data_IF_387263823154
#
_entry.id   IF_387263823154
#
_cell.length_a   1.000
_cell.length_b   1.000
_cell.length_c   1.000
_cell.angle_alpha   90.00
_cell.angle_beta   90.00
_cell.angle_gamma   90.00
#
_symmetry.space_group_name_H-M   'P 1'
#
loop_
_entity.id
_entity.type
_entity.pdbx_description
1 polymer ?
#
# COMPACT_ATOMS: atom_id res chain seq x y z
N UNK A 1 15.75 7.99 -10.10
CA UNK A 1 14.44 8.39 -9.84
C UNK A 1 13.78 6.90 -9.01
N UNK A 2 13.08 7.49 -7.83
CA UNK A 2 12.08 6.52 -6.86
C UNK A 2 10.81 6.67 -7.16
N UNK A 3 9.71 5.51 -7.25
CA UNK A 3 8.52 5.76 -7.31
C UNK A 3 8.18 4.63 -5.80
N UNK A 4 7.43 5.63 -5.38
CA UNK A 4 6.81 4.90 -3.64
C UNK A 4 5.15 4.72 -4.08
N UNK A 5 4.53 3.68 -3.96
CA UNK A 5 3.26 3.35 -3.87
C UNK A 5 2.97 3.11 -2.76
N UNK A 6 1.46 3.73 -1.65
CA UNK A 6 0.91 3.06 -0.81
C UNK A 6 -0.71 3.22 -1.59
N UNK A 7 -0.68 1.64 -1.36
CA UNK A 7 -2.15 0.91 -1.69
C UNK A 7 -2.92 0.52 -0.76
N UNK A 8 -3.55 1.13 -0.42
CA UNK A 8 -4.97 0.67 0.38
C UNK A 8 -6.23 -0.09 -0.57
N UNK A 9 -6.93 -0.39 -0.10
CA UNK A 9 -8.27 -1.26 -0.67
C UNK A 9 -9.00 -0.42 -1.66
N UNK A 10 -8.76 1.09 -1.38
CA UNK A 10 -9.81 1.54 -2.43
C UNK A 10 -8.87 2.42 -2.97
N UNK A 11 -8.00 2.63 -3.42
CA UNK A 11 -7.14 4.18 -3.53
C UNK A 11 -5.33 3.47 -3.30
N UNK A 12 -5.08 3.68 -4.47
CA UNK A 12 -3.19 3.89 -4.31
C UNK A 12 -2.98 5.18 -4.37
N UNK A 13 -2.21 5.53 -3.57
CA UNK A 13 -1.55 6.85 -3.37
C UNK A 13 -0.12 6.93 -4.48
N UNK A 14 0.43 7.72 -5.29
CA UNK A 14 2.31 7.26 -5.51
C UNK A 14 2.56 8.54 -5.60
N UNK A 15 3.83 8.50 -5.39
CA UNK A 15 5.31 9.44 -5.23
C UNK A 15 6.32 9.05 -6.08
N UNK A 16 6.49 10.14 -7.09
CA UNK A 16 7.66 9.88 -7.56
C UNK A 16 8.65 11.33 -7.51
N UNK A 17 9.66 10.75 -7.22
CA UNK A 17 10.61 11.61 -6.65
C UNK A 17 12.34 11.44 -6.64
N UNK A 18 12.84 12.40 -6.96
CA UNK A 18 14.59 12.36 -6.86
C UNK A 18 15.27 12.15 -5.68
N UNK A 19 14.01 12.33 -4.60
CA UNK A 19 14.95 12.35 -3.16
C UNK A 19 15.40 13.85 -2.62
N UNK A 20 15.07 14.55 -3.32
CA UNK A 20 15.79 16.04 -3.15
C UNK A 20 14.20 16.83 -3.66
N UNK A 21 14.46 17.97 -4.48
CA UNK A 21 13.80 18.61 -5.36
C UNK A 21 12.68 18.10 -5.99
N UNK A 22 12.67 17.27 -6.43
CA UNK A 22 11.33 17.05 -7.61
C UNK A 22 10.28 15.91 -6.78
N UNK A 23 9.67 16.08 -6.89
CA UNK A 23 8.23 15.49 -6.42
C UNK A 23 6.73 15.32 -7.16
N UNK A 24 6.51 14.30 -7.74
CA UNK A 24 4.98 14.59 -8.13
C UNK A 24 4.34 13.57 -7.75
N UNK A 25 3.19 13.47 -7.84
CA UNK A 25 1.98 12.66 -7.05
C UNK A 25 1.00 12.36 -7.33
N UNK A 26 0.38 11.18 -7.86
CA UNK A 26 -0.35 10.28 -8.81
C UNK A 26 -1.58 9.37 -7.79
N UNK A 27 -2.75 9.25 -8.31
CA UNK A 27 -3.56 8.31 -7.80
C UNK A 27 -4.07 7.05 -9.12
N UNK A 28 -4.10 6.00 -7.83
CA UNK A 28 -4.70 5.12 -8.85
C UNK A 28 -5.99 4.66 -7.96
N UNK A 29 -7.11 3.70 -8.30
CA UNK A 29 -7.42 2.32 -7.56
C UNK A 29 -6.26 1.71 -6.81
N UNK A 30 -6.92 1.31 -5.72
CA UNK A 30 -6.03 0.14 -4.61
C UNK A 30 -6.18 -1.19 -5.08
N UNK A 31 -4.63 -1.18 -4.97
CA UNK A 31 -4.54 -2.85 -5.45
C UNK A 31 -4.39 -3.37 -4.37
N UNK A 32 -5.37 -4.61 -4.36
CA UNK A 32 -5.19 -5.80 -3.50
C UNK A 32 -5.64 -7.26 -4.13
N UNK A 33 -4.13 -8.20 -3.88
CA UNK A 33 -3.96 -9.10 -4.53
C UNK A 33 -4.69 -10.16 -4.18
N UNK A 34 -6.02 -10.19 -3.27
CA UNK A 34 -6.93 -11.48 -2.72
C UNK A 34 -7.78 -10.62 -4.19
N UNK A 35 -7.59 -10.30 -4.42
CA UNK A 35 -9.10 -9.59 -5.41
C UNK A 35 -9.02 -9.12 -6.78
N UNK A 36 -7.62 -9.12 -6.84
CA UNK A 36 -7.18 -7.92 -8.34
C UNK A 36 -5.56 -9.17 -8.89
N UNK A 37 -6.01 -9.52 -9.97
CA UNK A 37 -4.95 -10.44 -10.85
C UNK A 37 -3.71 -9.31 -11.41
N UNK A 38 -2.69 -9.74 -12.00
CA UNK A 38 -1.46 -8.83 -12.30
C UNK A 38 -2.21 -8.30 -13.95
N UNK A 39 -3.13 -8.60 -15.03
CA UNK A 39 -3.80 -7.86 -15.79
C UNK A 39 -4.03 -6.71 -15.59
N UNK A 40 -5.37 -6.88 -14.68
CA UNK A 40 -5.90 -6.18 -13.99
C UNK A 40 -4.87 -4.71 -13.57
N UNK A 41 -4.03 -4.93 -12.64
CA UNK A 41 -3.43 -4.09 -12.19
C UNK A 41 -2.63 -3.57 -12.96
N UNK A 42 -1.81 -3.86 -13.96
CA UNK A 42 -1.34 -3.48 -15.48
C UNK A 42 -1.87 -2.39 -15.86
N UNK A 43 -3.18 -2.78 -16.28
CA UNK A 43 -4.19 -2.27 -17.42
C UNK A 43 -4.58 -1.02 -16.48
N UNK A 44 -5.03 -1.02 -15.17
CA UNK A 44 -5.19 -0.28 -14.21
C UNK A 44 -3.94 1.12 -14.22
N UNK A 45 -2.90 0.56 -13.68
CA UNK A 45 -1.66 1.71 -14.03
C UNK A 45 -1.59 2.38 -15.04
N UNK A 46 -1.67 1.81 -16.59
CA UNK A 46 -2.05 1.72 -17.66
C UNK A 46 -2.44 3.10 -17.89
N UNK A 47 -3.73 3.07 -17.96
CA UNK A 47 -4.84 4.09 -17.84
C UNK A 47 -4.54 5.50 -16.90
N UNK A 48 -3.82 5.80 -16.20
CA UNK A 48 -2.95 7.03 -15.86
C UNK A 48 -1.78 7.56 -16.21
N UNK A 49 -1.98 8.35 -17.83
CA UNK A 49 -0.88 8.76 -18.89
C UNK A 49 0.29 8.91 -17.71
N UNK A 50 -0.29 9.66 -16.81
CA UNK A 50 0.80 10.91 -16.68
C UNK A 50 1.68 9.68 -15.51
N UNK A 51 1.17 8.86 -14.83
CA UNK A 51 2.21 7.75 -13.97
C UNK A 51 3.05 7.23 -15.25
N UNK A 52 2.06 6.37 -16.63
CA UNK A 52 3.13 6.25 -17.34
C UNK A 52 4.22 6.55 -18.16
N UNK A 53 3.64 7.70 -18.15
CA UNK A 53 4.91 8.94 -18.89
C UNK A 53 6.04 8.96 -18.02
N UNK A 54 6.03 8.97 -16.51
CA UNK A 54 7.32 9.11 -15.71
C UNK A 54 8.06 7.46 -15.75
N UNK A 55 7.41 6.29 -16.12
CA UNK A 55 7.94 4.85 -15.96
C UNK A 55 9.60 4.84 -16.36
N UNK A 56 9.81 5.41 -17.76
CA UNK A 56 11.17 5.32 -18.38
C UNK A 56 12.09 5.73 -17.42
N UNK A 57 11.94 6.65 -16.42
CA UNK A 57 12.73 7.20 -15.65
C UNK A 57 12.93 6.76 -14.46
N UNK A 58 12.35 6.10 -13.99
CA UNK A 58 11.60 5.01 -12.73
C UNK A 58 13.26 3.62 -12.27
N UNK A 59 14.09 4.08 -11.39
CA UNK A 59 15.09 3.08 -10.83
C UNK A 59 14.23 2.54 -9.94
N UNK A 60 13.64 2.79 -9.36
CA UNK A 60 13.45 1.72 -7.87
C UNK A 60 11.85 2.28 -7.53
N UNK A 61 11.32 1.03 -7.57
CA UNK A 61 9.67 1.03 -7.02
C UNK A 61 9.58 0.21 -5.84
N UNK A 62 8.99 1.17 -4.94
CA UNK A 62 8.47 0.94 -3.61
C UNK A 62 7.41 0.64 -3.32
N UNK A 63 6.67 -0.78 -3.35
CA UNK A 63 4.74 -0.88 -3.46
C UNK A 63 4.69 -1.29 -1.88
N UNK A 64 4.06 -0.81 -1.21
CA UNK A 64 3.44 -0.92 -0.01
C UNK A 64 1.52 -1.26 -0.34
N UNK A 65 1.68 -2.32 0.40
CA UNK A 65 -0.26 -2.62 -0.15
C UNK A 65 -0.90 -3.54 0.90
N UNK A 66 -1.93 -3.31 0.94
CA UNK A 66 -3.14 -4.16 1.68
C UNK A 66 -3.51 -5.38 0.99
N UNK A 67 -2.95 -6.41 1.56
CA UNK A 67 -3.31 -7.88 1.47
C UNK A 67 -1.56 -8.20 0.40
N UNK A 68 -0.73 -8.02 0.52
CA UNK A 68 0.59 -8.24 0.29
C UNK A 68 1.28 -8.58 1.45
N UNK A 69 0.84 -9.62 1.93
CA UNK A 69 1.43 -10.29 3.24
C UNK A 69 1.77 -12.06 2.73
N UNK A 70 2.25 -11.55 1.45
CA UNK A 70 3.32 -13.46 1.29
C UNK A 70 3.49 -13.05 -0.43
N UNK A 71 4.99 -14.09 -0.06
CA UNK A 71 5.37 -14.42 -1.53
C UNK A 71 4.73 -14.80 -2.65
N UNK A 72 3.58 -15.29 -2.54
CA UNK A 72 2.72 -15.48 -3.47
C UNK A 72 1.71 -14.52 -4.01
N UNK A 73 1.35 -13.47 -3.12
CA UNK A 73 0.52 -12.64 -3.13
C UNK A 73 1.05 -11.56 -4.11
N UNK A 74 2.52 -11.09 -3.36
CA UNK A 74 3.62 -10.21 -3.76
C UNK A 74 4.12 -10.42 -5.15
N UNK A 75 3.89 -11.44 -5.66
CA UNK A 75 4.11 -11.83 -7.42
C UNK A 75 3.28 -11.61 -8.09
N UNK A 76 1.94 -11.20 -7.62
CA UNK A 76 1.25 -10.73 -8.44
C UNK A 76 1.13 -9.88 -9.01
N UNK A 77 1.73 -8.32 -7.80
CA UNK A 77 1.79 -7.16 -8.06
C UNK A 77 3.25 -7.06 -9.14
N UNK A 78 4.33 -7.72 -8.24
CA UNK A 78 5.47 -7.23 -9.11
C UNK A 78 5.61 -7.69 -10.57
N UNK A 79 4.59 -8.62 -10.65
CA UNK A 79 4.61 -8.92 -12.19
C UNK A 79 4.18 -7.52 -12.95
N UNK A 80 3.07 -6.99 -12.90
CA UNK A 80 2.20 -6.31 -13.04
C UNK A 80 3.37 -4.50 -13.04
N UNK A 81 4.22 -4.29 -11.92
CA UNK A 81 4.82 -3.62 -12.04
C UNK A 81 6.00 -3.70 -12.94
N UNK A 82 6.75 -4.59 -13.11
CA UNK A 82 7.72 -4.69 -13.57
C UNK A 82 7.52 -4.83 -15.46
N UNK A 83 5.98 -5.16 -15.78
CA UNK A 83 5.38 -5.25 -17.03
C UNK A 83 5.90 -3.59 -17.25
N UNK A 84 5.78 -2.79 -16.77
CA UNK A 84 5.55 -0.77 -16.70
C UNK A 84 6.54 -0.26 -16.44
N UNK A 85 7.34 -0.53 -15.69
CA UNK A 85 8.65 -0.24 -15.11
C UNK A 85 9.69 -0.87 -15.46
N UNK A 86 10.21 -1.36 -16.49
CA UNK A 86 11.16 -2.36 -17.35
C UNK A 86 12.23 -2.03 -16.32
N UNK A 87 12.79 -0.98 -16.52
CA UNK A 87 14.20 -1.08 -15.63
C UNK A 87 14.52 -0.65 -14.32
N UNK A 88 13.18 -0.75 -13.31
CA UNK A 88 13.52 -0.20 -12.27
C UNK A 88 13.36 -1.61 -11.58
N UNK A 89 14.38 -2.02 -10.33
CA UNK A 89 14.31 -2.91 -9.04
C UNK A 89 13.15 -2.65 -8.34
N UNK A 90 11.97 -3.37 -8.32
CA UNK A 90 10.65 -3.42 -8.11
C UNK A 90 11.06 -3.99 -6.20
N UNK A 91 10.18 -3.88 -5.64
CA UNK A 91 10.16 -3.96 -4.29
C UNK A 91 8.53 -4.22 -3.62
N UNK A 92 8.08 -4.96 -3.33
CA UNK A 92 6.63 -5.62 -2.82
C UNK A 92 6.86 -6.02 -1.93
N UNK A 93 6.10 -5.25 -0.54
CA UNK A 93 5.63 -5.41 0.64
C UNK A 93 4.27 -5.21 1.32
N UNK A 94 3.84 -5.43 2.63
CA UNK A 94 2.64 -4.99 2.80
C UNK A 94 2.80 -3.59 3.07
N UNK A 95 1.34 -3.18 3.45
CA UNK A 95 1.03 -1.83 4.26
C UNK A 95 1.58 -1.61 5.64
N UNK A 96 1.54 -2.37 6.18
CA UNK A 96 2.48 -2.05 7.19
C UNK A 96 3.57 -1.43 7.52
N UNK A 97 4.38 -2.30 6.46
CA UNK A 97 5.53 -1.94 6.61
C UNK A 97 5.87 -0.44 6.29
N UNK A 98 5.19 -0.32 4.71
CA UNK A 98 5.45 1.06 4.54
C UNK A 98 5.06 2.29 5.87
N UNK A 99 3.70 1.79 6.51
CA UNK A 99 3.47 2.93 7.83
C UNK A 99 4.60 2.63 8.91
N UNK A 100 5.42 1.72 9.28
CA UNK A 100 6.16 1.77 9.73
C UNK A 100 7.46 2.65 9.13
N UNK A 101 8.18 2.45 8.16
CA UNK A 101 8.92 3.60 7.60
C UNK A 101 8.36 4.79 8.04
N UNK A 102 7.50 4.89 7.47
CA UNK A 102 6.50 6.66 7.33
C UNK A 102 6.60 7.18 8.96
N UNK A 103 6.49 6.37 9.70
CA UNK A 103 6.02 6.94 11.47
C UNK A 103 7.15 6.56 12.19
N UNK A 104 7.81 5.05 12.06
CA UNK A 104 8.36 5.11 13.39
C UNK A 104 10.59 5.35 12.68
N UNK A 105 10.79 5.35 11.26
CA UNK A 105 11.95 5.25 10.71
C UNK A 105 12.76 4.55 11.01
N UNK A 106 13.64 4.46 11.96
CA UNK A 106 14.30 3.33 12.22
C UNK A 106 14.16 2.84 13.88
N UNK A 107 13.33 4.03 14.38
CA UNK A 107 13.09 4.16 16.06
C UNK A 107 12.10 2.85 16.12
N UNK A 108 12.18 1.89 17.35
CA UNK A 108 11.42 1.38 18.00
C UNK A 108 9.92 2.61 17.94
N UNK A 109 8.64 1.54 17.93
CA UNK A 109 7.65 2.54 17.95
C UNK A 109 6.50 1.47 17.97
N UNK A 110 4.77 1.90 18.24
CA UNK A 110 3.86 1.36 17.44
C UNK A 110 2.97 2.75 15.81
N UNK A 111 2.56 1.51 15.00
CA UNK A 111 2.42 2.03 13.73
C UNK A 111 0.71 1.55 13.54
N UNK A 112 0.08 2.96 12.77
CA UNK A 112 -1.30 2.35 12.96
C UNK A 112 -1.77 2.71 11.93
N UNK A 113 -2.69 1.55 11.14
CA UNK A 113 -3.45 2.08 10.20
C UNK A 113 -4.77 2.87 10.31
N UNK A 114 -5.33 3.80 9.73
CA UNK A 114 -6.74 4.06 9.97
C UNK A 114 -7.09 4.35 8.57
N UNK A 115 -7.51 3.25 7.75
CA UNK A 115 -8.47 3.89 6.61
C UNK A 115 -9.69 3.06 6.37
N UNK A 116 -10.06 1.99 5.35
CA UNK A 116 -11.04 1.56 5.14
C UNK A 116 -11.59 0.55 6.12
N UNK A 117 -10.59 -0.13 6.82
CA UNK A 117 -10.65 -0.60 8.13
C UNK A 117 -9.45 -0.51 9.08
N UNK A 118 -8.83 -0.88 10.12
CA UNK A 118 -7.65 -0.73 10.61
C UNK A 118 -6.36 -2.15 10.99
N UNK A 119 -4.92 -1.59 11.19
CA UNK A 119 -3.98 -2.34 11.40
C UNK A 119 -3.37 -1.43 12.87
N UNK A 120 -2.36 -2.42 13.31
CA UNK A 120 -1.74 -1.81 14.13
C UNK A 120 -0.49 -3.19 14.66
N UNK A 121 0.88 -2.08 14.53
CA UNK A 121 1.75 -3.42 15.09
C UNK A 121 2.49 -2.70 15.69
N UNK A 122 3.60 -3.16 16.31
CA UNK A 122 5.02 -2.67 17.43
C UNK A 122 5.88 -3.08 16.30
N UNK A 123 7.01 -2.33 16.03
CA UNK A 123 8.13 -2.41 15.39
C UNK A 123 9.17 -1.85 16.37
N UNK A 124 10.02 -2.99 16.64
CA UNK A 124 11.16 -2.83 17.95
C UNK A 124 13.00 -2.47 17.08
N UNK A 125 12.72 -1.38 15.82
CA UNK A 125 13.78 -0.92 15.32
C UNK A 125 14.47 -1.46 14.19
N UNK A 126 13.72 -2.74 14.36
CA UNK A 126 14.40 -4.24 12.92
C UNK A 126 13.21 -4.93 12.39
N UNK A 127 12.09 -5.64 13.25
CA UNK A 127 11.65 -6.23 13.24
C UNK A 127 9.83 -5.63 13.19
N UNK A 128 9.10 -6.04 12.39
CA UNK A 128 7.66 -5.69 13.14
C UNK A 128 6.76 -7.04 13.44
N UNK A 129 6.18 -6.52 14.78
CA UNK A 129 5.31 -7.59 15.53
C UNK A 129 3.92 -7.34 15.63
N UNK A 130 3.28 -8.28 14.76
CA UNK A 130 1.80 -8.13 14.98
C UNK A 130 1.19 -8.93 16.03
N UNK A 131 1.42 -8.21 17.16
CA UNK A 131 0.93 -9.02 18.23
C UNK A 131 -0.84 -9.05 17.85
N UNK A 132 -1.34 -8.44 17.37
CA UNK A 132 -2.85 -8.57 17.36
C UNK A 132 -2.82 -8.65 16.34
N UNK A 133 -3.51 -10.15 15.95
CA UNK A 133 -4.48 -10.28 14.47
C UNK A 133 -5.19 -8.98 14.06
N UNK A 134 -5.38 -8.89 12.32
CA UNK A 134 -6.26 -7.83 12.00
C UNK A 134 -7.38 -8.69 12.01
N UNK A 135 -8.49 -8.70 12.89
CA UNK A 135 -9.88 -9.56 12.43
C UNK A 135 -10.40 -8.96 11.80
N UNK A 136 -10.37 -8.24 10.67
CA UNK A 136 -11.41 -7.46 9.85
C UNK A 136 -12.44 -7.08 10.16
N UNK A 137 -13.30 -6.73 8.75
CA UNK A 137 -14.41 -5.72 8.95
C UNK A 137 -15.78 -6.55 9.76
N UNK A 138 -15.78 -7.78 10.39
CA UNK A 138 -16.79 -8.00 11.15
C UNK A 138 -16.71 -8.53 12.33
N UNK A 139 -15.37 -8.38 12.80
CA UNK A 139 -14.82 -8.53 14.39
C UNK A 139 -14.14 -7.77 14.81
N UNK A 140 -13.55 -7.00 14.15
CA UNK A 140 -12.45 -5.97 14.24
C UNK A 140 -12.53 -4.40 13.30
N UNK A 141 -11.53 -3.89 12.96
CA UNK A 141 -11.56 -2.53 11.94
C UNK A 141 -11.68 -0.92 13.03
N UNK A 142 -11.74 -1.84 14.46
CA UNK A 142 -12.00 -0.79 15.05
C UNK A 142 -11.37 0.84 14.46
N UNK A 143 -12.12 1.88 14.88
CA UNK A 143 -12.07 2.87 14.74
C UNK A 143 -11.46 2.86 12.94
N UNK A 144 -11.99 2.23 12.22
CA UNK A 144 -12.16 2.50 10.67
C UNK A 144 -13.03 2.85 9.99
N UNK A 145 -13.26 3.38 9.21
CA UNK A 145 -14.44 3.90 8.37
C UNK A 145 -15.53 2.67 8.01
N UNK A 146 -15.21 1.67 7.64
CA UNK A 146 -16.33 0.63 7.89
C UNK A 146 -16.71 0.12 9.22
N UNK A 147 -15.65 0.51 10.70
CA UNK A 147 -16.60 0.62 12.03
C UNK A 147 -17.51 1.33 12.23
N UNK A 148 -16.72 2.79 12.02
CA UNK A 148 -18.16 4.16 12.03
C UNK A 148 -19.05 4.02 11.46
N UNK A 149 -18.71 3.42 10.26
CA UNK A 149 -20.47 3.23 9.51
C UNK A 149 -20.82 2.19 9.78
N UNK A 150 -20.67 1.06 10.44
CA UNK A 150 -21.59 0.34 11.25
C UNK A 150 -22.65 0.35 11.99
N UNK A 151 -21.41 1.56 13.26
CA UNK A 151 -21.90 2.58 14.34
C UNK A 151 -23.19 3.40 13.75
N UNK A 152 -22.75 4.01 12.80
CA UNK A 152 -23.83 4.88 12.39
C UNK A 152 -25.31 4.54 12.07
N UNK A 153 -25.29 3.26 11.56
CA UNK A 153 -26.47 2.61 10.79
C UNK A 153 -26.91 1.72 12.19
N UNK A 154 -26.52 1.52 13.13
CA UNK A 154 -27.06 0.93 14.88
C UNK A 154 -27.73 1.83 15.26
N UNK A 155 -27.01 3.22 14.84
CA UNK A 155 -27.98 4.29 16.14
C UNK A 155 -29.17 5.43 15.17
N UNK A 156 -29.11 4.71 13.72
CA UNK A 156 -30.08 4.96 13.05
C UNK A 156 -31.04 4.22 13.15
N UNK A 157 -31.36 2.91 12.93
CA UNK A 157 -32.09 1.78 13.02
C UNK A 157 -32.79 1.74 14.25
#
# INVERSE_FOLDING_TARGET
MILVADSGSTKCDWVFTDGESQRLSFHTMGFNPFFHNTELIESEIRKNTELAAVAPMVDHVFFYGAGASSASRNIIIEKALKAIFTKANVVVDHDLLGAVYATCGDEPGISCILGTGSNSCYYDGSVIHEVVPALGYVLGDEAGGTFYGKDLLRMFL
#
